data_IF_766478670033
#
_entry.id   IF_766478670033
#
_cell.length_a   1.000
_cell.length_b   1.000
_cell.length_c   1.000
_cell.angle_alpha   90.00
_cell.angle_beta   90.00
_cell.angle_gamma   90.00
#
_symmetry.space_group_name_H-M   'P 1'
#
loop_
_entity.id
_entity.type
_entity.pdbx_description
1 polymer ?
#
# COMPACT_ATOMS: atom_id res chain seq x y z
N UNK A 1 22.74 4.48 -8.04
CA UNK A 1 21.49 4.68 -8.15
C UNK A 1 20.95 4.47 -6.84
N UNK A 2 19.81 5.14 -6.03
CA UNK A 2 18.95 4.91 -5.11
C UNK A 2 18.06 3.64 -5.21
N UNK A 3 17.90 2.86 -4.03
CA UNK A 3 17.40 1.72 -4.38
C UNK A 3 15.79 2.26 -3.97
N UNK A 4 14.94 2.12 -4.56
CA UNK A 4 13.92 2.08 -4.21
C UNK A 4 13.07 1.24 -3.51
N UNK A 5 12.39 1.47 -2.58
CA UNK A 5 11.57 -0.25 -2.01
C UNK A 5 10.36 0.57 -1.54
N UNK A 6 8.89 -0.57 -2.22
CA UNK A 6 7.93 0.08 -1.14
C UNK A 6 7.20 -1.15 -0.65
N UNK A 7 6.30 -1.04 -0.32
CA UNK A 7 5.50 -2.13 0.37
C UNK A 7 4.11 -2.13 0.05
N UNK A 8 3.21 -3.19 0.43
CA UNK A 8 2.23 -3.13 -0.30
C UNK A 8 1.33 -4.15 1.14
N UNK A 9 0.18 -3.66 1.58
CA UNK A 9 -0.38 -4.74 2.29
C UNK A 9 -1.91 -5.36 1.71
N UNK A 10 -1.50 -7.02 2.17
CA UNK A 10 -3.14 -7.69 1.79
C UNK A 10 -3.66 -8.13 3.12
N UNK A 11 -5.36 -7.48 2.97
CA UNK A 11 -5.48 -7.52 3.76
C UNK A 11 -6.96 -8.88 3.53
N UNK A 12 -7.19 -9.69 4.33
CA UNK A 12 -8.03 -10.33 3.54
C UNK A 12 -9.51 -10.74 5.21
N UNK A 13 -10.69 -10.41 4.82
CA UNK A 13 -11.82 -10.77 6.11
C UNK A 13 -12.38 -12.11 6.25
N UNK A 14 -12.82 -12.18 6.97
CA UNK A 14 -13.48 -13.63 7.39
C UNK A 14 -14.04 -14.05 5.86
N UNK A 15 -14.57 -13.87 5.24
CA UNK A 15 -15.26 -13.87 3.78
C UNK A 15 -14.30 -14.27 2.55
N UNK A 16 -13.09 -14.26 2.88
CA UNK A 16 -11.82 -13.79 1.84
C UNK A 16 -12.38 -12.89 1.38
N UNK A 17 -12.72 -11.73 1.10
CA UNK A 17 -12.46 -10.46 0.27
C UNK A 17 -11.44 -9.79 0.84
N UNK A 18 -10.49 -9.24 -0.17
CA UNK A 18 -9.39 -8.14 -0.25
C UNK A 18 -9.81 -6.76 0.10
N UNK A 19 -8.82 -5.64 1.01
CA UNK A 19 -9.25 -4.50 1.19
C UNK A 19 -8.25 -3.90 -0.14
N UNK A 20 -9.27 -3.42 -1.09
CA UNK A 20 -8.66 -2.66 -1.53
C UNK A 20 -9.23 -1.07 -1.81
N UNK A 21 -8.15 0.05 -2.16
CA UNK A 21 -8.11 1.42 -1.72
C UNK A 21 -8.23 1.65 -3.67
N UNK A 22 -9.01 3.13 -3.68
CA UNK A 22 -9.56 3.57 -4.55
C UNK A 22 -8.14 4.71 -5.06
N UNK A 23 -7.41 4.52 -6.17
CA UNK A 23 -5.95 5.64 -6.37
C UNK A 23 -6.07 6.44 -7.30
N UNK A 24 -6.36 7.84 -6.88
CA UNK A 24 -6.18 8.95 -7.64
C UNK A 24 -5.56 9.61 -7.49
N UNK A 25 -4.16 9.96 -8.70
CA UNK A 25 -3.71 10.95 -8.96
C UNK A 25 -4.59 11.99 -10.20
N UNK A 26 -4.41 13.26 -10.14
CA UNK A 26 -5.28 14.30 -10.48
C UNK A 26 -5.22 13.97 -12.49
N UNK A 27 -3.94 13.18 -12.42
CA UNK A 27 -3.06 13.27 -14.14
C UNK A 27 -3.68 11.88 -14.40
N UNK A 28 -4.22 10.64 -13.56
CA UNK A 28 -4.64 9.42 -13.86
C UNK A 28 -6.03 8.65 -13.48
N UNK A 29 -6.36 7.83 -14.61
CA UNK A 29 -7.48 7.45 -14.18
C UNK A 29 -7.61 6.49 -12.64
N UNK A 30 -8.96 6.57 -12.33
CA UNK A 30 -8.98 6.12 -10.72
C UNK A 30 -8.94 4.29 -11.02
N UNK A 31 -8.10 3.85 -10.05
CA UNK A 31 -8.04 2.53 -10.23
C UNK A 31 -7.82 1.80 -8.96
N UNK A 32 -8.61 0.79 -8.70
CA UNK A 32 -8.16 -0.06 -7.36
C UNK A 32 -6.95 -0.74 -7.23
N UNK A 33 -6.15 -0.80 -6.21
CA UNK A 33 -4.64 -1.52 -5.73
C UNK A 33 -5.25 -2.14 -4.33
N UNK A 34 -4.40 -2.23 -3.94
CA UNK A 34 -4.05 -2.64 -2.54
C UNK A 34 -3.32 -1.56 -2.13
N UNK A 35 -3.47 -0.94 -0.30
CA UNK A 35 -3.07 -0.72 0.37
C UNK A 35 -1.54 -0.52 -0.32
N UNK A 36 -0.65 0.53 -0.78
CA UNK A 36 0.47 0.56 -1.28
C UNK A 36 1.32 1.44 -0.96
N UNK A 37 2.39 1.92 -0.81
CA UNK A 37 3.49 3.21 -0.30
C UNK A 37 4.85 2.97 -0.49
N UNK A 38 5.60 4.14 -0.41
CA UNK A 38 6.88 3.80 -0.45
C UNK A 38 7.31 3.67 0.88
N UNK A 39 8.39 2.73 1.12
CA UNK A 39 8.91 2.65 2.52
C UNK A 39 10.36 4.02 2.77
N UNK A 40 9.80 4.72 4.03
CA UNK A 40 10.73 5.76 4.09
C UNK A 40 11.93 5.36 4.87
N UNK A 41 12.67 6.19 4.86
CA UNK A 41 14.49 5.89 4.96
C UNK A 41 14.34 5.58 6.38
N UNK A 42 14.38 4.17 7.25
CA UNK A 42 14.77 4.10 8.97
C UNK A 42 13.53 3.76 8.89
N UNK A 43 12.43 3.44 8.37
CA UNK A 43 11.64 2.51 8.66
C UNK A 43 11.43 0.78 8.47
N UNK A 44 10.76 0.00 9.33
CA UNK A 44 10.94 -1.33 8.89
C UNK A 44 9.69 -1.63 8.00
N UNK A 45 9.63 -2.65 7.13
CA UNK A 45 8.53 -3.18 6.25
C UNK A 45 7.36 -3.92 6.87
N UNK A 46 7.68 -4.15 8.35
CA UNK A 46 6.12 -4.32 8.93
C UNK A 46 5.55 -2.86 9.33
N UNK A 47 6.44 -1.96 9.89
CA UNK A 47 5.69 -0.73 10.16
C UNK A 47 4.78 0.18 9.62
N UNK A 48 5.53 -0.10 8.33
CA UNK A 48 5.56 0.53 7.14
C UNK A 48 4.10 -0.28 6.25
N UNK A 49 3.51 -1.49 6.53
CA UNK A 49 2.60 -1.70 6.33
C UNK A 49 1.72 -2.47 6.85
N UNK A 50 2.08 -1.73 8.62
CA UNK A 50 0.69 -1.54 9.37
C UNK A 50 0.10 0.03 8.79
N UNK A 51 0.56 0.74 8.99
CA UNK A 51 0.83 2.33 8.73
C UNK A 51 -0.10 2.71 7.23
N UNK A 52 0.12 1.79 6.35
CA UNK A 52 -1.40 1.65 5.16
C UNK A 52 -2.49 1.44 5.06
N UNK A 53 -2.99 0.39 6.76
CA UNK A 53 -3.82 -0.25 6.70
C UNK A 53 -4.80 0.71 7.89
N UNK A 54 -4.25 1.64 7.93
CA UNK A 54 -4.92 2.56 9.12
C UNK A 54 -5.72 3.64 8.23
#
# INVERSE_FOLDING_TARGET
MKRWVGTAAICVNEKNEILMVLQWKKEESKRWSVPSGEQEEGETSEYCCDFQII
#
